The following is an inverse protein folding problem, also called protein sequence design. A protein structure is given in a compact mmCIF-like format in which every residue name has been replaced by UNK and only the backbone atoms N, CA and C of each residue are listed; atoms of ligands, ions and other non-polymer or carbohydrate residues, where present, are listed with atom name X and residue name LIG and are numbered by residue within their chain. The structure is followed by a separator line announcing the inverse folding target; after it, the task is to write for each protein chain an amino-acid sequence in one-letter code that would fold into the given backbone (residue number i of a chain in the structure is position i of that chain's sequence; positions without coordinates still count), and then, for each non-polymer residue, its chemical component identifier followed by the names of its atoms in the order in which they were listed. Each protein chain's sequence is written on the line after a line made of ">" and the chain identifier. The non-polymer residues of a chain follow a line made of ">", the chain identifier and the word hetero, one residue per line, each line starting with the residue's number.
data_IF_371110291277
#
_entry.id   IF_371110291277
#
_cell.length_a   1.000
_cell.length_b   1.000
_cell.length_c   1.000
_cell.angle_alpha   90.00
_cell.angle_beta   90.00
_cell.angle_gamma   90.00
#
_symmetry.space_group_name_H-M   'P 1'
#
loop_
_entity.id
_entity.type
_entity.pdbx_description
1 polymer ?
#
# COMPACT_ATOMS: atom_id res chain seq x y z
N UNK A 1 -20.43 -23.98 -28.77
CA UNK A 1 -20.73 -23.42 -28.02
C UNK A 1 -19.83 -22.84 -27.74
N UNK A 2 -19.48 -21.40 -27.20
CA UNK A 2 -17.81 -20.94 -26.64
C UNK A 2 -18.22 -21.32 -24.99
N UNK A 3 -17.48 -21.61 -24.53
CA UNK A 3 -16.90 -21.91 -22.82
C UNK A 3 -16.94 -20.17 -22.80
N UNK A 4 -17.84 -20.19 -21.52
CA UNK A 4 -18.14 -18.22 -20.73
C UNK A 4 -17.06 -18.98 -19.91
N UNK A 5 -15.95 -17.83 -19.42
CA UNK A 5 -15.21 -17.59 -18.46
C UNK A 5 -16.01 -17.26 -17.22
N UNK A 6 -16.06 -18.19 -16.34
CA UNK A 6 -16.24 -18.00 -14.74
C UNK A 6 -15.36 -17.13 -14.37
N UNK A 7 -16.09 -15.80 -13.93
CA UNK A 7 -15.63 -14.49 -13.31
C UNK A 7 -16.00 -14.79 -11.76
N UNK A 8 -16.66 -15.84 -11.07
CA UNK A 8 -17.12 -15.98 -9.94
C UNK A 8 -15.77 -15.88 -8.99
N UNK A 9 -14.60 -16.55 -9.50
CA UNK A 9 -13.61 -16.54 -8.36
C UNK A 9 -12.94 -14.97 -8.37
N UNK A 10 -12.84 -14.21 -9.35
CA UNK A 10 -12.15 -13.05 -9.50
C UNK A 10 -13.33 -11.92 -8.41
N UNK A 11 -14.49 -11.97 -8.95
CA UNK A 11 -14.95 -11.42 -7.80
C UNK A 11 -15.18 -11.66 -6.61
N UNK A 12 -14.95 -12.63 -6.12
CA UNK A 12 -14.77 -12.83 -4.63
C UNK A 12 -13.73 -12.78 -4.06
N UNK A 13 -12.29 -12.76 -5.10
CA UNK A 13 -11.29 -12.26 -4.46
C UNK A 13 -11.21 -10.33 -4.72
N UNK A 14 -12.22 -9.84 -5.25
CA UNK A 14 -12.06 -8.54 -5.31
C UNK A 14 -13.14 -7.67 -4.15
N UNK A 15 -13.54 -8.51 -3.82
CA UNK A 15 -14.74 -7.86 -2.87
C UNK A 15 -14.07 -8.38 -1.27
N UNK A 16 -13.17 -9.94 -0.87
CA UNK A 16 -12.42 -10.11 0.35
C UNK A 16 -11.86 -9.37 0.78
N UNK A 17 -10.74 -8.85 -0.63
CA UNK A 17 -9.45 -8.11 -0.25
C UNK A 17 -9.23 -7.06 0.12
N UNK A 18 -8.65 -6.17 0.70
CA UNK A 18 -8.81 -4.70 1.25
C UNK A 18 -7.75 -4.09 1.10
N UNK A 19 -6.70 -4.87 0.15
CA UNK A 19 -5.47 -4.27 -0.19
C UNK A 19 -5.05 -5.11 -1.09
N UNK A 20 -4.61 -4.24 -2.36
CA UNK A 20 -3.76 -4.81 -4.29
C UNK A 20 -3.00 -4.02 -4.41
N UNK A 21 -2.16 -4.54 -5.20
CA UNK A 21 -1.18 -4.69 -6.13
C UNK A 21 -1.25 -4.65 -7.75
N UNK A 22 -1.81 -3.45 -7.97
CA UNK A 22 -1.45 -3.76 -9.73
C UNK A 22 -0.30 -3.93 -10.45
N UNK A 23 0.55 -4.50 -10.80
CA UNK A 23 1.84 -4.57 -11.70
C UNK A 23 1.54 -4.47 -13.19
N UNK A 24 2.38 -3.72 -14.02
CA UNK A 24 2.44 -3.54 -14.89
C UNK A 24 3.40 -4.88 -15.57
N UNK A 25 3.38 -4.99 -16.88
CA UNK A 25 4.61 -6.04 -17.62
C UNK A 25 5.74 -5.04 -18.19
N UNK A 26 6.87 -5.17 -18.72
CA UNK A 26 8.06 -4.25 -19.03
C UNK A 26 7.75 -3.80 -19.98
N UNK A 27 6.80 -4.59 -21.25
CA UNK A 27 6.56 -4.74 -22.21
C UNK A 27 5.07 -3.27 -22.62
N UNK A 28 5.40 -2.28 -22.49
CA UNK A 28 4.25 -1.33 -22.18
C UNK A 28 3.76 -0.82 -23.66
N UNK A 29 2.20 -1.12 -23.50
CA UNK A 29 1.28 -0.10 -24.30
C UNK A 29 0.25 0.78 -23.97
N UNK A 30 -0.45 1.74 -24.48
CA UNK A 30 -1.22 2.59 -23.86
C UNK A 30 -2.14 1.90 -23.44
N UNK A 31 -3.16 0.34 -23.68
CA UNK A 31 -3.96 -0.08 -23.43
C UNK A 31 -3.31 -1.28 -22.04
N UNK A 32 -2.73 -1.41 -22.33
CA UNK A 32 -1.91 -2.07 -20.71
C UNK A 32 -2.02 -1.10 -19.43
N UNK A 33 -1.27 0.50 -20.05
CA UNK A 33 -1.19 1.03 -18.65
C UNK A 33 -2.67 1.27 -18.74
N UNK A 34 -3.54 1.90 -19.82
CA UNK A 34 -4.73 2.54 -19.24
C UNK A 34 -5.71 1.62 -18.44
N UNK A 35 -5.75 0.20 -18.64
CA UNK A 35 -6.07 -0.81 -17.73
C UNK A 35 -6.03 -0.94 -16.83
N UNK A 36 -4.63 -0.74 -16.42
CA UNK A 36 -4.38 -0.85 -14.82
C UNK A 36 -4.58 -0.01 -14.94
N UNK A 37 -4.64 1.19 -14.54
CA UNK A 37 -5.44 2.73 -14.24
C UNK A 37 -6.56 2.68 -14.26
N UNK A 38 -7.02 2.19 -14.83
CA UNK A 38 -8.64 1.88 -15.40
C UNK A 38 -8.93 1.16 -13.58
N UNK A 39 -8.68 -0.34 -13.38
CA UNK A 39 -8.78 -0.88 -12.08
C UNK A 39 -8.14 -0.32 -10.87
N UNK A 40 -7.35 0.31 -10.81
CA UNK A 40 -6.67 1.25 -9.80
C UNK A 40 -7.41 2.23 -9.38
N UNK A 41 -7.86 3.30 -9.89
CA UNK A 41 -8.91 3.82 -9.92
C UNK A 41 -10.09 3.60 -9.36
N UNK A 42 -10.60 2.41 -10.27
CA UNK A 42 -11.77 1.94 -9.92
C UNK A 42 -12.13 1.24 -8.06
N UNK A 43 -10.87 0.61 -7.71
CA UNK A 43 -10.60 -0.31 -6.78
C UNK A 43 -10.23 0.81 -5.59
N UNK A 44 -9.51 1.90 -5.94
CA UNK A 44 -9.43 3.35 -4.63
C UNK A 44 -10.81 3.87 -4.52
N UNK A 45 -11.81 4.48 -5.80
CA UNK A 45 -12.59 4.48 -5.15
C UNK A 45 -13.83 3.70 -4.49
N UNK A 46 -13.87 2.52 -4.27
CA UNK A 46 -14.22 1.64 -3.85
C UNK A 46 -13.91 1.42 -2.33
N UNK A 47 -12.85 2.31 -1.85
CA UNK A 47 -12.54 2.62 -0.80
C UNK A 47 -10.83 1.68 0.00
N UNK A 48 -10.92 0.40 -0.88
CA UNK A 48 -9.69 -0.42 -1.35
C UNK A 48 -8.42 0.38 -0.88
N UNK A 49 -7.25 0.35 -0.81
CA UNK A 49 -5.80 0.18 -0.89
C UNK A 49 -5.27 -0.06 -1.85
N UNK A 50 -4.56 0.53 -2.91
CA UNK A 50 -4.19 0.11 -4.10
C UNK A 50 -2.88 0.86 -4.28
N UNK A 51 -1.83 0.04 -4.66
CA UNK A 51 -0.27 0.26 -4.98
C UNK A 51 -0.78 -0.10 -6.79
N UNK A 52 0.24 0.60 -7.21
CA UNK A 52 0.65 0.74 -9.25
C UNK A 52 1.72 0.79 -9.26
N UNK A 53 2.21 -0.17 -9.80
CA UNK A 53 3.88 -0.49 -10.25
C UNK A 53 4.32 -0.91 -11.69
N UNK A 54 5.38 -0.53 -12.24
CA UNK A 54 5.81 -0.79 -13.05
C UNK A 54 7.66 -0.95 -12.72
N UNK A 55 7.85 -2.01 -13.77
CA UNK A 55 9.86 -1.91 -13.27
C UNK A 55 10.41 -0.82 -14.31
N UNK A 56 9.19 -0.80 -15.61
CA UNK A 56 9.76 0.23 -16.60
C UNK A 56 9.11 1.74 -16.31
N UNK A 57 10.57 2.73 -16.38
CA UNK A 57 9.60 4.39 -15.84
C UNK A 57 8.52 4.33 -17.26
N UNK A 58 7.41 5.36 -16.66
CA UNK A 58 6.82 5.77 -17.35
C UNK A 58 7.03 7.11 -18.49
N UNK A 59 6.64 6.75 -19.55
CA UNK A 59 7.62 8.31 -20.85
C UNK A 59 6.59 9.17 -20.58
N UNK A 60 6.62 9.94 -21.64
CA UNK A 60 5.75 10.90 -21.55
C UNK A 60 4.90 10.86 -23.06
N UNK A 61 4.90 9.71 -23.75
CA UNK A 61 3.78 8.99 -24.15
C UNK A 61 2.31 8.91 -23.56
N UNK A 62 2.69 8.20 -21.77
CA UNK A 62 1.51 7.96 -21.32
C UNK A 62 1.27 9.39 -21.26
N UNK A 63 1.28 10.57 -20.92
CA UNK A 63 1.00 11.58 -20.12
C UNK A 63 -0.21 11.91 -20.50
N UNK A 64 -0.79 11.84 -20.87
CA UNK A 64 -3.00 12.16 -21.03
C UNK A 64 -3.21 10.96 -20.41
N UNK A 65 -2.72 10.12 -19.73
CA UNK A 65 -3.33 9.23 -18.71
C UNK A 65 -3.76 9.82 -17.36
N UNK A 66 -4.50 9.89 -17.05
CA UNK A 66 -5.21 10.25 -15.33
C UNK A 66 -4.40 9.14 -14.23
N UNK A 67 -3.48 9.82 -14.18
CA UNK A 67 -2.62 9.25 -12.90
C UNK A 67 -1.35 8.61 -13.17
N UNK A 68 -1.22 8.66 -14.20
CA UNK A 68 0.45 8.05 -14.61
C UNK A 68 1.01 7.89 -13.98
N UNK A 69 1.21 9.52 -12.96
CA UNK A 69 2.41 10.12 -12.21
C UNK A 69 2.34 8.70 -10.51
N UNK A 70 1.47 8.13 -10.36
CA UNK A 70 1.10 7.10 -9.28
C UNK A 70 1.53 6.27 -9.47
N UNK A 71 1.78 5.90 -10.93
CA UNK A 71 2.39 4.23 -11.23
C UNK A 71 4.14 4.41 -10.57
N UNK A 72 4.53 3.80 -9.36
CA UNK A 72 5.74 3.53 -8.79
C UNK A 72 6.92 2.87 -9.47
N UNK A 73 8.04 2.63 -9.21
CA UNK A 73 8.80 2.06 -10.49
C UNK A 73 9.44 0.56 -9.15
N UNK A 74 8.75 0.52 -8.30
CA UNK A 74 8.76 -0.33 -7.10
C UNK A 74 8.00 -0.49 -6.22
N UNK A 75 7.59 -1.75 -5.62
CA UNK A 75 6.86 -1.47 -4.44
C UNK A 75 7.30 -1.12 -3.31
N UNK A 76 6.45 -0.80 -2.41
CA UNK A 76 6.47 -0.40 -1.11
C UNK A 76 6.28 -1.77 -0.25
N UNK A 77 6.76 -1.61 0.90
CA UNK A 77 6.03 -2.40 2.21
C UNK A 77 7.12 -3.28 2.98
N UNK A 78 8.41 -2.66 3.06
CA UNK A 78 9.14 -3.73 3.96
C UNK A 78 9.31 -3.09 5.26
N UNK A 79 8.89 -1.57 5.30
CA UNK A 79 8.93 -0.98 6.70
C UNK A 79 7.77 -0.92 7.30
N UNK A 80 7.14 -0.87 8.53
CA UNK A 80 5.87 -0.59 9.48
C UNK A 80 6.47 0.79 9.98
N UNK A 81 5.78 1.67 9.35
CA UNK A 81 6.37 2.93 9.96
C UNK A 81 5.08 3.17 10.95
N UNK A 82 5.20 3.53 12.12
CA UNK A 82 4.35 4.01 13.22
C UNK A 82 4.59 5.30 13.74
N UNK A 83 3.44 6.41 13.95
CA UNK A 83 3.79 8.02 13.86
C UNK A 83 2.98 8.46 15.04
N UNK A 84 3.71 8.76 15.66
CA UNK A 84 2.92 9.68 17.51
C UNK A 84 2.41 10.89 17.11
N UNK A 85 1.11 11.50 16.93
CA UNK A 85 1.21 12.77 16.93
C UNK A 85 1.41 13.59 18.34
N UNK A 86 2.34 14.65 18.02
CA UNK A 86 2.14 15.54 19.42
C UNK A 86 3.41 15.05 20.20
N UNK A 87 3.96 13.74 19.70
CA UNK A 87 5.58 13.71 20.13
C UNK A 87 6.50 14.16 19.32
N UNK A 88 7.76 14.84 19.90
CA UNK A 88 9.07 14.94 19.12
C UNK A 88 9.96 14.06 19.74
N UNK A 89 11.10 14.51 18.99
CA UNK A 89 11.98 13.27 18.95
C UNK A 89 13.14 13.05 20.04
N UNK A 90 13.33 14.34 20.88
CA UNK A 90 13.37 14.11 22.71
C UNK A 90 12.56 13.57 23.22
N UNK A 91 10.77 13.41 22.98
CA UNK A 91 10.02 12.73 23.96
C UNK A 91 10.55 10.86 24.29
N UNK A 92 11.06 10.57 23.19
CA UNK A 92 10.92 9.24 23.25
C UNK A 92 12.24 8.86 24.36
N UNK A 93 12.03 8.21 25.31
CA UNK A 93 13.40 8.02 26.22
C UNK A 93 13.68 5.98 25.69
N UNK A 94 13.34 5.29 25.34
CA UNK A 94 13.87 4.10 24.98
C UNK A 94 12.88 3.50 23.44
N UNK A 95 13.71 2.58 22.75
CA UNK A 95 12.41 2.04 21.85
C UNK A 95 13.75 0.55 22.41
N UNK A 96 13.22 -0.35 22.11
CA UNK A 96 13.25 -1.81 22.61
C UNK A 96 12.34 -2.76 22.00
N UNK A 97 12.90 -4.77 21.58
CA UNK A 97 12.13 -5.38 21.03
C UNK A 97 12.35 -6.54 21.68
N UNK A 98 11.20 -7.50 21.71
CA UNK A 98 11.38 -8.48 22.14
C UNK A 98 10.36 -9.60 21.27
N UNK A 99 11.05 -10.99 21.50
CA UNK A 99 10.47 -11.75 20.42
C UNK A 99 10.19 -12.89 21.66
N UNK A 100 8.89 -13.52 22.30
CA UNK A 100 8.65 -14.58 22.85
C UNK A 100 7.27 -15.18 22.15
N UNK A 101 7.14 -16.24 22.91
CA UNK A 101 6.25 -17.38 22.41
C UNK A 101 5.42 -16.63 20.66
N UNK A 102 6.46 -16.62 19.54
CA UNK A 102 5.96 -16.33 18.49
C UNK A 102 5.56 -15.09 17.94
N UNK A 103 5.87 -13.95 19.17
CA UNK A 103 4.80 -12.83 19.07
C UNK A 103 6.18 -11.23 18.95
N UNK A 104 5.91 -11.13 18.08
CA UNK A 104 7.21 -9.83 17.92
C UNK A 104 6.84 -8.57 19.04
N UNK A 105 7.49 -8.23 19.75
CA UNK A 105 6.73 -6.99 20.49
C UNK A 105 7.88 -6.04 19.98
N UNK A 106 7.18 -4.52 19.84
CA UNK A 106 8.13 -3.32 20.10
C UNK A 106 7.38 -2.70 21.00
N UNK A 107 8.84 -2.26 21.73
CA UNK A 107 8.27 -1.23 22.90
C UNK A 107 8.94 -0.61 23.17
N UNK A 108 7.88 0.84 23.09
CA UNK A 108 8.41 2.45 23.47
C UNK A 108 8.33 2.95 24.24
N UNK A 109 9.07 3.60 24.77
CA UNK A 109 8.87 4.42 26.34
C UNK A 109 9.57 5.47 26.19
N UNK A 110 8.29 6.36 26.47
CA UNK A 110 8.64 8.08 26.75
C UNK A 110 9.09 8.12 27.61
N UNK A 111 9.62 9.45 27.80
CA UNK A 111 10.50 9.90 29.31
C UNK A 111 9.46 10.54 30.42
N UNK A 112 10.17 10.43 31.59
CA UNK A 112 9.42 10.56 32.70
C UNK A 112 8.63 12.09 32.44
N UNK A 113 7.80 12.32 32.96
CA UNK A 113 6.91 13.65 32.86
C UNK A 113 6.22 13.59 31.02
N UNK A 114 6.46 12.97 30.38
CA UNK A 114 5.35 12.55 29.26
C UNK A 114 3.89 11.82 29.10
N UNK A 115 2.46 12.23 28.62
CA UNK A 115 1.92 10.77 29.11
C UNK A 115 1.92 10.16 27.92
N UNK A 116 2.11 8.95 28.54
CA UNK A 116 1.71 7.38 27.86
C UNK A 116 1.62 7.41 26.36
N UNK A 117 1.66 7.02 25.75
CA UNK A 117 1.64 6.70 24.08
C UNK A 117 0.27 5.43 24.47
N UNK A 118 -1.21 5.87 23.92
CA UNK A 118 -2.00 5.39 24.11
C UNK A 118 -2.55 5.00 22.25
N UNK A 119 -3.36 3.95 22.52
CA UNK A 119 -4.08 3.34 21.31
C UNK A 119 -4.43 4.26 20.37
N UNK A 120 -5.13 5.35 21.03
CA UNK A 120 -6.07 6.10 20.13
C UNK A 120 -5.01 7.70 19.57
N UNK A 121 -3.63 7.37 19.80
CA UNK A 121 -2.49 8.35 19.18
C UNK A 121 -1.80 7.97 18.32
N UNK A 122 -1.81 6.43 18.21
CA UNK A 122 -1.19 5.43 16.59
C UNK A 122 -1.86 6.16 15.59
#
# INVERSE_FOLDING_TARGET
>A
MKDFYDFTPVEEALLSAQTFAVVLPTDLNTDKVAAALALSLSLKKAGKQVEIVCAVPMTVEYSSLVGVDKIRQKMGGRNLLISFVGYNEDSIEKVSYQSENNQFNLVIQPKEGIPPITSDKI
#
